data_IF_641408055685
#
_entry.id   IF_641408055685
#
_cell.length_a   1.000
_cell.length_b   1.000
_cell.length_c   1.000
_cell.angle_alpha   90.00
_cell.angle_beta   90.00
_cell.angle_gamma   90.00
#
_symmetry.space_group_name_H-M   'P 1'
#
loop_
_entity.id
_entity.type
_entity.pdbx_description
1 polymer ?
#
# COMPACT_ATOMS: atom_id res chain seq x y z
N UNK A 1 9.73 -8.63 -7.88
CA UNK A 1 10.86 -7.61 -8.41
C UNK A 1 9.79 -6.34 -8.75
N UNK A 2 10.12 -5.19 -8.33
CA UNK A 2 9.23 -4.26 -8.05
C UNK A 2 9.44 -3.30 -9.61
N UNK A 3 7.85 -2.89 -9.53
CA UNK A 3 7.65 -1.82 -10.90
C UNK A 3 7.60 -0.29 -10.07
N UNK A 4 8.48 0.11 -11.04
CA UNK A 4 8.51 1.24 -10.62
C UNK A 4 7.78 2.63 -12.17
N UNK A 5 7.04 3.19 -11.32
CA UNK A 5 6.24 4.27 -12.59
C UNK A 5 6.42 5.70 -11.81
N UNK A 6 6.23 6.59 -12.94
CA UNK A 6 6.38 8.39 -12.38
C UNK A 6 4.59 8.41 -12.62
N UNK A 7 4.38 8.93 -11.33
CA UNK A 7 2.97 9.15 -11.08
C UNK A 7 2.68 10.42 -12.46
N UNK A 8 1.78 10.33 -13.26
CA UNK A 8 0.85 11.24 -13.78
C UNK A 8 0.16 12.30 -14.05
N UNK A 9 -0.88 11.55 -12.35
CA UNK A 9 -1.68 12.49 -12.03
C UNK A 9 -1.90 11.37 -10.37
N UNK A 10 -1.76 12.40 -9.55
CA UNK A 10 -2.04 11.71 -8.27
C UNK A 10 -3.56 12.63 -7.95
N UNK A 11 -3.98 11.37 -7.24
CA UNK A 11 -5.81 11.47 -6.92
C UNK A 11 -6.11 11.83 -5.49
N UNK A 12 -5.81 13.08 -5.15
CA UNK A 12 -5.91 13.55 -3.74
C UNK A 12 -7.18 12.88 -3.41
N UNK A 13 -7.46 12.30 -2.15
CA UNK A 13 -8.64 12.24 -1.82
C UNK A 13 -8.69 11.98 -0.42
N UNK A 14 -9.23 12.87 0.79
CA UNK A 14 -8.39 12.76 2.32
C UNK A 14 -9.75 12.04 2.65
N UNK A 15 -10.83 11.61 2.22
CA UNK A 15 -11.81 10.40 2.72
C UNK A 15 -10.81 9.17 2.60
N UNK A 16 -9.99 8.64 1.62
CA UNK A 16 -9.14 7.91 1.63
C UNK A 16 -8.87 7.70 3.30
N UNK A 17 -8.52 8.73 4.04
CA UNK A 17 -8.14 8.47 5.88
C UNK A 17 -9.37 7.48 6.58
N UNK A 18 -10.51 8.14 6.00
CA UNK A 18 -11.77 7.17 6.79
C UNK A 18 -11.84 5.88 6.38
N UNK A 19 -10.63 5.55 5.31
CA UNK A 19 -11.00 3.77 4.83
C UNK A 19 -10.67 3.16 6.31
N UNK A 20 -9.85 3.35 6.70
CA UNK A 20 -9.37 2.95 7.89
C UNK A 20 -10.17 2.52 9.14
N UNK A 21 -11.69 3.29 8.84
CA UNK A 21 -12.76 3.29 10.14
C UNK A 21 -13.76 2.34 9.44
N UNK A 22 -13.74 1.70 8.39
CA UNK A 22 -14.01 0.42 7.84
C UNK A 22 -14.20 -0.58 8.16
N UNK A 23 -15.33 -1.59 8.61
CA UNK A 23 -15.49 -2.96 9.30
C UNK A 23 -14.88 -3.68 8.30
N UNK A 24 -14.19 -4.50 8.96
CA UNK A 24 -13.54 -5.80 8.24
C UNK A 24 -14.10 -6.91 9.27
N UNK A 25 -13.76 -8.43 8.61
CA UNK A 25 -14.11 -10.04 9.66
C UNK A 25 -12.51 -9.57 10.90
N UNK A 26 -13.35 -9.40 12.09
CA UNK A 26 -12.71 -9.49 13.06
C UNK A 26 -12.65 -7.99 13.46
N UNK A 27 -12.85 -7.37 12.85
CA UNK A 27 -12.63 -5.65 13.37
C UNK A 27 -14.21 -4.78 12.84
N UNK A 28 -15.02 -5.16 13.65
CA UNK A 28 -16.76 -3.93 13.66
C UNK A 28 -16.42 -2.59 13.41
N UNK A 29 -15.13 -2.31 14.22
CA UNK A 29 -15.15 -0.71 14.26
C UNK A 29 -13.89 -0.34 13.10
N UNK A 30 -13.34 -1.26 12.58
CA UNK A 30 -12.10 -0.66 11.43
C UNK A 30 -10.86 -1.28 11.88
N UNK A 31 -9.81 -0.19 11.17
CA UNK A 31 -8.33 -0.78 11.33
C UNK A 31 -8.17 -0.47 13.15
N UNK A 32 -7.37 -1.70 13.86
CA UNK A 32 -7.06 -1.57 15.27
C UNK A 32 -6.03 -0.36 15.64
N UNK A 33 -5.40 0.04 14.12
CA UNK A 33 -4.12 0.92 14.35
C UNK A 33 -4.84 2.35 14.15
N UNK A 34 -6.01 2.71 13.33
CA UNK A 34 -6.54 3.98 13.54
C UNK A 34 -6.44 4.77 14.80
N UNK A 35 -5.58 6.44 14.52
CA UNK A 35 -5.60 6.48 15.52
C UNK A 35 -4.88 6.15 17.15
N UNK A 36 -3.54 5.25 16.27
CA UNK A 36 -2.98 5.29 17.73
C UNK A 36 -1.26 5.33 17.24
N UNK A 37 -0.91 5.19 15.69
CA UNK A 37 0.18 5.50 15.77
C UNK A 37 0.33 6.62 14.95
N UNK A 38 1.64 7.63 14.60
CA UNK A 38 1.84 8.67 13.94
C UNK A 38 1.72 8.89 12.42
N UNK A 39 1.91 7.71 11.84
CA UNK A 39 1.85 6.81 10.26
C UNK A 39 0.48 6.67 10.01
N UNK A 40 -0.71 6.79 11.07
CA UNK A 40 -2.01 5.92 10.42
C UNK A 40 -3.02 7.58 10.99
N UNK A 41 -3.86 7.67 9.93
CA UNK A 41 -5.16 8.80 10.23
C UNK A 41 -5.19 8.84 11.84
N UNK A 42 -5.83 10.15 12.52
CA UNK A 42 -5.86 11.36 12.14
C UNK A 42 -4.12 11.70 11.77
N UNK A 43 -3.42 10.92 12.68
CA UNK A 43 -1.73 11.87 13.45
C UNK A 43 -1.13 11.61 11.69
N UNK A 44 -0.85 10.89 10.83
CA UNK A 44 -0.41 10.96 9.34
C UNK A 44 -0.64 11.87 8.78
N UNK A 45 0.34 12.69 8.24
CA UNK A 45 0.26 14.17 7.75
C UNK A 45 -0.16 14.00 6.44
N UNK A 46 -1.01 14.85 6.08
CA UNK A 46 -1.08 14.92 4.58
C UNK A 46 -0.50 14.89 3.27
N UNK A 47 -0.69 14.11 2.38
CA UNK A 47 0.28 13.72 1.15
C UNK A 47 0.88 15.93 0.97
N UNK A 48 -0.16 16.43 0.85
CA UNK A 48 0.11 17.94 0.36
C UNK A 48 0.98 18.70 1.34
N UNK A 49 1.54 17.97 2.41
CA UNK A 49 2.06 18.36 3.84
C UNK A 49 3.59 17.93 3.64
N UNK A 50 3.72 16.47 3.39
CA UNK A 50 4.48 15.83 3.24
C UNK A 50 6.04 15.60 2.46
N UNK A 51 5.09 15.59 0.96
CA UNK A 51 5.80 15.76 -0.14
C UNK A 51 5.59 17.00 -1.15
N UNK A 52 6.69 18.14 -1.76
CA UNK A 52 6.64 19.06 -2.74
C UNK A 52 5.99 18.41 -3.64
N UNK A 53 4.21 18.91 -3.78
CA UNK A 53 3.97 18.46 -5.52
C UNK A 53 4.11 19.30 -6.73
N UNK A 54 4.93 20.49 -6.33
CA UNK A 54 5.50 20.97 -7.80
C UNK A 54 6.44 19.81 -8.22
N UNK A 55 6.71 18.69 -7.52
CA UNK A 55 8.09 17.76 -8.49
C UNK A 55 7.52 16.51 -8.85
N UNK A 56 7.88 15.73 -9.21
CA UNK A 56 7.53 14.74 -9.87
C UNK A 56 7.63 13.78 -8.90
N UNK A 57 6.46 12.76 -8.72
CA UNK A 57 6.45 12.11 -7.49
C UNK A 57 6.83 10.25 -8.34
N UNK A 58 7.27 9.41 -7.67
CA UNK A 58 7.27 8.03 -8.28
C UNK A 58 6.51 7.32 -7.58
N UNK A 59 5.84 6.11 -7.90
CA UNK A 59 5.08 5.02 -7.50
C UNK A 59 6.33 4.06 -7.61
N UNK A 60 6.34 3.23 -6.44
CA UNK A 60 7.15 2.04 -6.20
C UNK A 60 5.62 0.77 -5.86
N UNK A 61 5.71 -0.26 -6.71
CA UNK A 61 4.82 -1.34 -6.38
C UNK A 61 5.95 -3.08 -6.52
N UNK A 62 4.93 -3.47 -5.00
CA UNK A 62 5.45 -5.10 -5.41
C UNK A 62 4.39 -5.62 -5.55
N UNK A 63 4.68 -6.40 -6.59
CA UNK A 63 3.67 -7.54 -6.95
C UNK A 63 3.78 -8.93 -6.32
N UNK A 64 2.37 -9.56 -5.94
CA UNK A 64 2.29 -10.05 -4.59
C UNK A 64 1.35 -11.78 -5.09
N UNK A 65 1.76 -12.57 -5.70
CA UNK A 65 0.93 -13.88 -6.40
C UNK A 65 0.12 -14.51 -5.09
N UNK A 66 -1.01 -14.09 -5.43
CA UNK A 66 -1.90 -14.40 -3.63
C UNK A 66 -2.52 -15.64 -4.07
N UNK A 67 -2.62 -15.42 -5.63
CA UNK A 67 -3.39 -16.95 -6.54
C UNK A 67 -2.11 -18.98 -5.99
N UNK A 68 -0.85 -18.24 -6.25
CA UNK A 68 -0.03 -19.22 -5.65
C UNK A 68 0.12 -19.36 -4.27
N UNK A 69 -0.18 -18.28 -3.32
CA UNK A 69 0.25 -18.59 -2.05
C UNK A 69 -1.20 -18.99 -1.38
N UNK A 70 -2.35 -19.23 -1.95
CA UNK A 70 -3.41 -19.78 -1.51
C UNK A 70 -3.48 -21.16 -1.82
N UNK A 71 -2.69 -21.23 -3.08
CA UNK A 71 -2.60 -23.11 -3.71
C UNK A 71 -1.26 -23.62 -2.70
N UNK A 72 -0.41 -23.04 -2.38
CA UNK A 72 0.66 -23.50 -1.33
C UNK A 72 -0.25 -23.58 0.33
N UNK A 73 -1.07 -22.60 0.56
CA UNK A 73 -1.28 -22.96 1.96
C UNK A 73 -2.64 -23.80 2.35
N UNK A 74 -3.49 -23.70 1.01
CA UNK A 74 -4.15 -25.48 1.11
C UNK A 74 -3.61 -26.58 0.67
N UNK A 75 -2.14 -27.07 0.25
CA UNK A 75 -1.61 -28.27 0.43
C UNK A 75 -1.61 -28.33 2.02
N UNK A 76 -0.53 -27.64 2.36
CA UNK A 76 0.08 -27.09 3.46
C UNK A 76 -1.05 -27.49 4.91
N UNK A 77 -2.43 -26.69 4.60
CA UNK A 77 -3.74 -26.65 5.37
C UNK A 77 -4.78 -26.97 4.95
N UNK A 78 -5.39 -28.51 4.29
CA UNK A 78 -6.18 -28.93 3.31
C UNK A 78 -7.50 -28.60 3.88
N UNK A 79 -7.53 -28.63 5.20
CA UNK A 79 -9.10 -28.05 6.23
C UNK A 79 -9.46 -26.37 5.59
N UNK A 80 -8.19 -25.68 5.97
CA UNK A 80 -8.60 -24.27 5.95
C UNK A 80 -9.39 -23.85 4.72
N UNK A 81 -10.57 -22.67 5.15
CA UNK A 81 -11.30 -22.65 4.24
C UNK A 81 -10.66 -21.36 3.14
N UNK A 82 -11.26 -21.01 1.71
CA UNK A 82 -10.52 -20.47 1.01
C UNK A 82 -9.85 -18.80 1.63
N UNK A 83 -10.41 -18.32 2.83
CA UNK A 83 -10.81 -16.57 3.60
C UNK A 83 -9.31 -17.08 4.31
N UNK A 84 -9.59 -18.23 5.17
CA UNK A 84 -8.37 -18.81 6.32
C UNK A 84 -6.84 -18.45 5.04
N UNK A 85 -6.68 -19.47 4.20
CA UNK A 85 -5.94 -19.75 2.78
C UNK A 85 -5.24 -17.88 2.10
N UNK A 86 -6.45 -16.99 2.18
CA UNK A 86 -6.15 -16.29 1.53
C UNK A 86 -5.81 -14.62 2.68
N UNK A 87 -5.67 -15.14 4.16
CA UNK A 87 -5.68 -14.43 4.84
C UNK A 87 -4.54 -13.29 5.12
N UNK A 88 -4.46 -12.57 4.62
CA UNK A 88 -3.32 -11.03 4.98
C UNK A 88 -2.41 -10.93 6.07
N UNK A 89 -2.85 -11.57 6.57
CA UNK A 89 -1.53 -11.94 8.13
C UNK A 89 -0.58 -12.86 7.47
N UNK A 90 -0.54 -13.59 7.14
CA UNK A 90 0.13 -14.64 6.60
C UNK A 90 1.52 -14.45 5.71
N UNK A 91 1.23 -13.52 5.07
CA UNK A 91 1.52 -12.84 3.87
C UNK A 91 2.45 -11.36 3.32
N UNK A 92 1.61 -10.44 4.27
CA UNK A 92 1.80 -9.29 4.33
C UNK A 92 3.29 -8.33 4.77
N UNK A 93 3.83 -8.72 5.74
CA UNK A 93 4.71 -8.66 6.34
C UNK A 93 6.09 -8.70 5.47
N UNK A 94 6.06 -10.12 4.78
CA UNK A 94 7.06 -10.29 4.04
C UNK A 94 6.96 -9.04 3.07
N UNK A 95 5.64 -9.15 2.08
CA UNK A 95 5.84 -7.82 0.84
C UNK A 95 6.05 -6.55 1.36
N UNK A 96 5.38 -6.34 2.72
CA UNK A 96 5.68 -4.76 3.41
C UNK A 96 7.21 -4.61 3.61
N UNK A 97 7.96 -5.71 4.30
CA UNK A 97 9.58 -5.34 4.45
C UNK A 97 9.89 -5.40 2.54
N UNK A 98 9.84 -6.15 1.56
CA UNK A 98 10.24 -6.27 -0.10
C UNK A 98 9.63 -4.46 -0.32
N UNK A 99 8.76 -3.98 -0.03
CA UNK A 99 8.24 -2.73 -0.51
C UNK A 99 8.78 -1.42 0.53
N UNK A 100 9.84 -1.54 1.53
CA UNK A 100 10.38 -0.59 2.44
C UNK A 100 11.81 -0.83 2.07
N UNK A 101 12.21 -1.85 1.02
CA UNK A 101 13.54 -2.63 1.03
C UNK A 101 13.63 -1.80 -0.24
N UNK A 102 12.68 -1.92 -1.25
CA UNK A 102 12.57 -0.85 -2.76
C UNK A 102 12.77 0.23 -2.70
N UNK A 103 11.41 0.83 -1.69
CA UNK A 103 11.90 2.37 -1.41
C UNK A 103 13.28 2.83 -0.69
N UNK A 104 13.50 2.07 0.02
CA UNK A 104 14.69 2.77 0.94
C UNK A 104 16.07 2.58 -0.09
N UNK A 105 16.57 1.40 -0.95
CA UNK A 105 17.47 1.56 -1.93
C UNK A 105 17.03 2.39 -2.77
N UNK A 106 16.21 3.20 -3.51
CA UNK A 106 15.71 4.30 -3.61
C UNK A 106 16.12 5.76 -3.42
N UNK A 107 15.73 5.89 -2.57
CA UNK A 107 16.18 6.75 -1.24
C UNK A 107 17.75 6.89 -1.47
N UNK A 108 18.55 6.00 -1.05
CA UNK A 108 19.81 5.72 -0.78
C UNK A 108 20.52 5.89 -1.88
N UNK A 109 20.36 6.03 -3.62
CA UNK A 109 20.12 6.68 -4.29
C UNK A 109 20.08 8.09 -4.90
N UNK A 110 18.91 8.06 -3.84
CA UNK A 110 18.55 9.52 -4.55
C UNK A 110 18.14 10.04 -3.13
N UNK A 111 19.09 11.22 -2.91
CA UNK A 111 19.08 11.75 -1.16
C UNK A 111 17.97 12.60 -1.08
N UNK A 112 18.02 13.41 -1.95
CA UNK A 112 16.76 14.30 -2.23
C UNK A 112 15.39 13.79 -2.09
N UNK A 113 14.92 12.37 -2.10
CA UNK A 113 13.73 11.54 -2.10
C UNK A 113 13.60 11.36 -0.42
N UNK A 114 12.16 11.77 0.22
CA UNK A 114 11.46 10.65 1.18
C UNK A 114 10.48 9.72 0.28
N UNK A 115 9.80 8.70 1.24
CA UNK A 115 9.10 7.90 0.60
C UNK A 115 7.69 7.71 1.67
N UNK A 116 6.92 7.53 1.58
CA UNK A 116 5.37 6.50 2.26
C UNK A 116 5.45 5.59 1.95
N UNK A 117 4.80 4.43 2.72
CA UNK A 117 4.68 3.17 2.56
C UNK A 117 3.17 2.86 2.93
N UNK A 118 2.03 4.37 3.06
CA UNK A 118 0.76 4.59 3.77
C UNK A 118 -0.08 5.41 2.72
N UNK A 119 0.19 5.78 1.68
CA UNK A 119 -0.25 7.05 0.99
C UNK A 119 -1.82 7.02 1.38
N UNK A 120 -2.31 5.85 1.55
CA UNK A 120 -3.95 6.61 1.79
C UNK A 120 -4.24 6.83 3.34
N UNK A 121 -3.54 6.71 3.99
CA UNK A 121 -3.27 7.09 5.79
C UNK A 121 -2.80 8.86 5.19
N UNK A 122 -2.54 9.24 4.50
CA UNK A 122 -1.87 10.88 3.90
C UNK A 122 -3.29 11.52 3.20
N UNK A 123 -4.21 10.51 2.93
CA UNK A 123 -5.47 11.08 1.96
C UNK A 123 -5.32 10.95 0.18
N UNK A 124 -4.37 9.63 -0.24
CA UNK A 124 -4.10 9.41 -1.45
C UNK A 124 -4.97 8.42 -1.74
N UNK A 125 -6.02 8.13 -2.86
CA UNK A 125 -6.76 7.33 -3.87
C UNK A 125 -6.10 6.99 -4.63
N UNK A 126 -5.10 5.51 -3.50
CA UNK A 126 -3.97 5.18 -4.04
C UNK A 126 -3.97 4.41 -5.11
N UNK A 127 -5.39 3.96 -5.12
CA UNK A 127 -6.11 2.63 -6.26
C UNK A 127 -6.13 3.84 -7.64
N UNK A 128 -6.73 4.69 -7.45
CA UNK A 128 -6.98 5.50 -8.82
C UNK A 128 -5.77 5.65 -9.57
N UNK A 129 -4.55 6.48 -8.33
CA UNK A 129 -3.52 6.69 -8.69
C UNK A 129 -2.82 5.74 -9.66
N UNK A 130 -2.77 4.44 -8.79
CA UNK A 130 -2.28 3.39 -9.68
C UNK A 130 -2.57 3.01 -10.71
N UNK A 131 -3.84 3.08 -11.16
CA UNK A 131 -4.34 2.84 -12.49
C UNK A 131 -3.88 3.69 -13.35
N UNK A 132 -3.72 5.14 -13.51
CA UNK A 132 -3.22 6.22 -14.24
C UNK A 132 -2.37 5.81 -14.49
N UNK A 133 -1.25 5.50 -13.32
CA UNK A 133 0.30 5.34 -14.02
C UNK A 133 0.22 3.66 -14.31
N UNK A 134 -0.70 3.16 -14.95
CA UNK A 134 -0.51 2.06 -15.48
C UNK A 134 -0.49 0.98 -14.69
N UNK A 135 -0.86 0.62 -13.56
CA UNK A 135 -0.78 -0.52 -12.64
C UNK A 135 -2.01 -1.05 -12.36
N UNK A 136 -2.02 -2.39 -12.82
CA UNK A 136 -3.36 -3.03 -13.24
C UNK A 136 -4.12 -3.28 -11.75
N UNK A 137 -4.16 -2.67 -10.59
CA UNK A 137 -4.20 -3.02 -9.29
C UNK A 137 -6.34 -3.10 -9.25
N UNK A 138 -6.81 -4.26 -8.60
CA UNK A 138 -7.95 -4.51 -7.89
C UNK A 138 -8.15 -4.12 -6.83
N UNK A 139 -9.63 -3.67 -6.30
CA UNK A 139 -10.26 -3.35 -5.02
C UNK A 139 -10.19 -4.80 -4.54
N UNK A 140 -10.43 -5.83 -5.09
CA UNK A 140 -10.38 -7.09 -4.54
C UNK A 140 -9.63 -8.74 -5.71
N UNK A 141 -8.29 -8.13 -4.92
CA UNK A 141 -7.67 -9.04 -5.57
C UNK A 141 -7.69 -10.15 -5.38
N UNK A 142 -8.01 -11.24 -6.36
CA UNK A 142 -8.19 -12.89 -5.99
C UNK A 142 -6.91 -13.67 -6.48
N UNK A 143 -6.02 -12.68 -7.19
CA UNK A 143 -5.14 -13.50 -7.95
C UNK A 143 -3.46 -12.75 -7.43
N UNK A 144 -3.59 -11.64 -7.94
CA UNK A 144 -2.33 -10.53 -8.00
C UNK A 144 -2.71 -9.09 -6.69
N UNK A 145 -2.12 -9.22 -5.93
CA UNK A 145 -1.85 -8.04 -5.12
C UNK A 145 -0.64 -6.82 -5.12
N UNK A 146 -0.86 -6.04 -5.28
CA UNK A 146 -0.20 -4.84 -5.77
C UNK A 146 -0.09 -4.29 -3.82
N UNK A 147 1.45 -3.69 -3.50
CA UNK A 147 1.50 -3.41 -2.50
C UNK A 147 2.54 -1.85 -2.94
N UNK A 148 1.74 -0.61 -2.53
CA UNK A 148 2.48 0.50 -3.03
C UNK A 148 3.01 1.62 -1.96
N UNK A 149 3.97 1.85 -2.54
CA UNK A 149 4.91 3.52 -1.81
C UNK A 149 4.78 4.26 -2.72
N UNK A 150 4.62 5.54 -2.18
CA UNK A 150 5.02 7.08 -3.14
C UNK A 150 6.46 7.41 -2.59
N UNK A 151 7.45 8.28 -3.53
CA UNK A 151 8.16 8.71 -3.13
C UNK A 151 8.36 10.35 -3.89
N UNK A 152 9.00 10.92 -3.00
CA UNK A 152 8.80 12.52 -3.93
C UNK A 152 9.79 12.87 -2.92
N UNK A 153 10.11 14.41 -3.45
CA UNK A 153 10.91 15.43 -2.36
C UNK A 153 10.18 15.80 -1.67
N UNK A 154 10.70 16.07 -0.30
CA UNK A 154 9.85 16.45 0.81
C UNK A 154 9.90 18.06 0.42
N UNK A 155 8.85 18.62 0.92
CA UNK A 155 7.74 19.74 1.60
C UNK A 155 9.44 20.37 2.47
#
# INVERSE_FOLDING_TARGET
MAIMKQVTRLHINHRAREWCKLPYPGHRYGCPNYDRKEVCPPQAPLIEDFFNLNKPLLLIAIKFDLANHVRRMRVLHPEWTDRQARCVLYWQSGVNNDLKIAALQLCNKRPELTYTLLPEAMGVNVLTTALDAGIPVKIKPIDIVYKIALLGEPK
#
